data_IF_119410148655
#
_entry.id   IF_119410148655
#
_cell.length_a   1.000
_cell.length_b   1.000
_cell.length_c   1.000
_cell.angle_alpha   90.00
_cell.angle_beta   90.00
_cell.angle_gamma   90.00
#
_symmetry.space_group_name_H-M   'P 1'
#
loop_
_entity.id
_entity.type
_entity.pdbx_description
1 polymer ?
#
# COMPACT_ATOMS: atom_id res chain seq x y z
N UNK A 1 -34.80 -64.89 -18.13
CA UNK A 1 -33.43 -65.68 -18.00
C UNK A 1 -32.07 -64.93 -18.71
N UNK A 2 -31.20 -64.30 -18.45
CA UNK A 2 -30.34 -63.27 -19.42
C UNK A 2 -29.39 -64.39 -19.34
N UNK A 3 -28.76 -64.44 -21.39
CA UNK A 3 -28.14 -65.66 -21.33
C UNK A 3 -26.60 -65.33 -20.34
N UNK A 4 -26.27 -66.30 -20.80
CA UNK A 4 -24.70 -66.59 -20.14
C UNK A 4 -23.86 -65.59 -21.03
N UNK A 5 -23.79 -65.67 -22.28
CA UNK A 5 -23.74 -65.24 -23.45
C UNK A 5 -23.63 -63.49 -22.75
N UNK A 6 -24.59 -62.93 -22.28
CA UNK A 6 -24.77 -61.62 -21.99
C UNK A 6 -23.95 -60.90 -21.26
N UNK A 7 -23.97 -62.32 -19.90
CA UNK A 7 -22.94 -62.11 -18.22
C UNK A 7 -21.61 -61.50 -18.89
N UNK A 8 -20.89 -62.35 -19.94
CA UNK A 8 -19.92 -62.74 -20.61
C UNK A 8 -19.34 -61.27 -21.15
N UNK A 9 -20.46 -60.87 -21.87
CA UNK A 9 -19.89 -59.57 -22.75
C UNK A 9 -20.18 -58.33 -21.59
N UNK A 10 -20.86 -58.78 -20.51
CA UNK A 10 -21.10 -57.41 -19.30
C UNK A 10 -19.32 -57.53 -18.83
N UNK A 11 -19.22 -59.12 -18.28
CA UNK A 11 -17.45 -59.38 -17.73
C UNK A 11 -16.11 -58.84 -18.57
N UNK A 12 -16.62 -59.19 -19.82
CA UNK A 12 -15.25 -58.37 -20.72
C UNK A 12 -15.75 -56.98 -20.82
N UNK A 13 -16.42 -56.51 -21.03
CA UNK A 13 -16.53 -54.54 -20.97
C UNK A 13 -16.04 -54.16 -19.61
N UNK A 14 -16.46 -54.45 -18.58
CA UNK A 14 -15.92 -54.29 -17.15
C UNK A 14 -14.41 -54.44 -17.08
N UNK A 15 -14.20 -55.47 -17.66
CA UNK A 15 -12.01 -55.86 -17.50
C UNK A 15 -11.75 -54.91 -18.59
N UNK A 16 -12.36 -54.50 -19.47
CA UNK A 16 -11.62 -54.07 -20.82
C UNK A 16 -11.74 -52.37 -19.82
N UNK A 17 -12.90 -51.70 -19.21
CA UNK A 17 -13.11 -50.53 -18.98
C UNK A 17 -11.70 -50.15 -17.45
N UNK A 18 -11.63 -51.23 -16.46
CA UNK A 18 -10.56 -51.07 -15.72
C UNK A 18 -9.01 -51.00 -16.03
N UNK A 19 -9.03 -51.53 -17.66
CA UNK A 19 -7.57 -51.49 -18.53
C UNK A 19 -7.35 -49.95 -18.67
N UNK A 20 -8.83 -48.89 -18.59
CA UNK A 20 -8.67 -47.86 -19.55
C UNK A 20 -8.27 -46.56 -18.49
N UNK A 21 -9.15 -47.06 -17.60
CA UNK A 21 -9.39 -45.99 -16.37
C UNK A 21 -7.81 -45.55 -15.39
N UNK A 22 -7.09 -46.66 -15.45
CA UNK A 22 -5.63 -46.52 -15.50
C UNK A 22 -4.47 -45.50 -15.58
N UNK A 23 -5.28 -44.76 -17.67
CA UNK A 23 -4.21 -44.01 -17.95
C UNK A 23 -5.03 -42.42 -17.85
N UNK A 24 -5.64 -42.25 -17.31
CA UNK A 24 -6.62 -40.83 -17.41
C UNK A 24 -5.98 -40.10 -16.36
N UNK A 25 -5.32 -40.49 -15.55
CA UNK A 25 -4.66 -39.63 -14.86
C UNK A 25 -3.46 -39.17 -15.28
N UNK A 26 -3.42 -38.00 -16.11
CA UNK A 26 -2.22 -37.75 -17.27
C UNK A 26 -1.74 -36.56 -16.44
N UNK A 27 -1.69 -36.44 -14.66
CA UNK A 27 -1.07 -35.20 -14.15
C UNK A 27 -0.39 -35.95 -13.36
N UNK A 28 1.15 -35.57 -13.76
CA UNK A 28 2.20 -35.99 -12.63
C UNK A 28 2.16 -35.29 -11.34
N UNK A 29 2.27 -36.39 -10.32
CA UNK A 29 2.14 -36.31 -8.82
C UNK A 29 2.82 -34.48 -8.46
N UNK A 30 1.84 -33.40 -8.40
CA UNK A 30 2.87 -32.59 -7.76
C UNK A 30 3.23 -32.21 -6.78
N UNK A 31 5.06 -32.53 -6.95
CA UNK A 31 5.68 -31.72 -6.17
C UNK A 31 5.83 -30.91 -5.00
N UNK A 32 4.52 -30.23 -3.78
CA UNK A 32 4.57 -28.81 -3.70
C UNK A 32 5.84 -28.75 -2.93
N UNK A 33 7.08 -29.27 -2.21
CA UNK A 33 8.14 -28.95 -1.93
C UNK A 33 9.09 -28.55 -2.88
N UNK A 34 9.06 -29.47 -4.21
CA UNK A 34 9.84 -28.17 -5.01
C UNK A 34 9.73 -26.86 -5.67
N UNK A 35 8.13 -26.77 -5.63
CA UNK A 35 7.55 -26.19 -5.97
C UNK A 35 7.64 -24.07 -4.89
N UNK A 36 7.22 -24.93 -3.82
CA UNK A 36 7.59 -23.97 -2.95
C UNK A 36 9.06 -23.45 -2.78
N UNK A 37 10.21 -24.15 -3.13
CA UNK A 37 11.54 -23.84 -3.20
C UNK A 37 11.99 -23.42 -4.09
N UNK A 38 11.01 -23.18 -5.17
CA UNK A 38 11.11 -22.61 -6.49
C UNK A 38 10.57 -21.20 -6.19
N UNK A 39 9.53 -21.39 -5.80
CA UNK A 39 8.65 -20.13 -5.30
C UNK A 39 9.99 -19.19 -4.22
N UNK A 40 10.37 -19.85 -3.47
CA UNK A 40 11.34 -18.39 -2.22
C UNK A 40 12.37 -18.49 -3.68
N UNK A 41 12.73 -19.23 -4.02
CA UNK A 41 14.12 -18.33 -4.86
C UNK A 41 13.66 -17.44 -5.93
N UNK A 42 12.68 -17.75 -6.35
CA UNK A 42 11.62 -16.41 -7.32
C UNK A 42 11.62 -15.38 -5.91
N UNK A 43 11.20 -15.58 -5.07
CA UNK A 43 10.79 -14.62 -4.05
C UNK A 43 11.69 -13.16 -3.65
N UNK A 44 12.93 -14.44 -3.56
CA UNK A 44 14.39 -13.86 -2.96
C UNK A 44 15.09 -12.83 -4.38
N UNK A 45 14.95 -13.30 -5.59
CA UNK A 45 15.38 -12.39 -6.63
C UNK A 45 14.34 -11.21 -6.81
N UNK A 46 12.92 -11.89 -6.59
CA UNK A 46 12.27 -10.24 -6.79
C UNK A 46 12.59 -9.24 -5.71
N UNK A 47 12.67 -9.75 -4.40
CA UNK A 47 12.50 -8.40 -3.13
C UNK A 47 14.14 -8.19 -4.04
N UNK A 48 15.26 -8.60 -4.31
CA UNK A 48 16.60 -7.99 -4.28
C UNK A 48 16.25 -6.95 -5.45
N UNK A 49 15.31 -7.52 -6.47
CA UNK A 49 15.42 -6.82 -7.87
C UNK A 49 14.68 -5.47 -7.61
N UNK A 50 13.64 -5.40 -6.72
CA UNK A 50 12.50 -4.65 -6.46
C UNK A 50 13.84 -3.52 -5.12
N UNK A 51 14.66 -3.80 -4.55
CA UNK A 51 15.21 -2.96 -3.86
C UNK A 51 16.76 -2.44 -4.42
N UNK A 52 17.02 -2.50 -5.87
CA UNK A 52 18.12 -2.65 -6.60
C UNK A 52 19.69 -3.28 -6.14
N UNK A 53 19.34 -4.36 -5.29
CA UNK A 53 20.40 -5.05 -5.21
C UNK A 53 20.81 -5.92 -5.38
N UNK A 54 22.32 -6.08 -6.04
CA UNK A 54 22.51 -7.70 -6.71
C UNK A 54 23.02 -8.61 -5.61
N UNK A 55 23.19 -8.67 -4.02
CA UNK A 55 22.89 -9.53 -2.76
C UNK A 55 22.70 -8.71 -1.75
N UNK A 56 22.21 -9.95 -0.77
CA UNK A 56 21.60 -9.35 0.31
C UNK A 56 22.82 -8.73 0.58
N UNK A 57 22.57 -7.95 2.00
CA UNK A 57 23.69 -6.73 1.81
C UNK A 57 24.27 -7.55 3.55
N UNK A 58 25.50 -7.42 3.96
CA UNK A 58 26.01 -8.16 4.73
C UNK A 58 25.58 -7.62 6.26
N UNK A 59 25.08 -8.77 7.15
CA UNK A 59 24.75 -7.99 8.37
C UNK A 59 25.67 -7.39 9.12
N UNK A 60 25.63 -5.99 8.71
CA UNK A 60 26.36 -5.19 9.88
C UNK A 60 26.05 -5.39 11.25
N UNK A 61 27.23 -5.14 11.91
CA UNK A 61 27.42 -5.76 13.36
C UNK A 61 26.06 -4.77 14.51
N UNK A 62 24.84 -4.49 13.82
CA UNK A 62 23.64 -4.15 14.73
C UNK A 62 23.39 -5.72 15.51
N UNK A 63 23.95 -5.57 16.82
CA UNK A 63 24.16 -6.73 17.98
C UNK A 63 22.38 -7.14 17.58
N UNK A 64 22.67 -8.62 17.28
CA UNK A 64 21.63 -9.49 17.90
C UNK A 64 20.80 -9.54 18.74
N UNK A 65 19.80 -8.01 18.83
CA UNK A 65 19.14 -7.23 20.45
C UNK A 65 18.66 -6.39 20.29
N UNK A 66 19.51 -5.43 19.38
CA UNK A 66 19.23 -3.70 19.57
C UNK A 66 17.58 -3.82 18.92
N UNK A 67 17.02 -2.98 19.25
CA UNK A 67 15.26 -2.72 19.49
C UNK A 67 15.15 -1.85 18.43
N UNK A 68 14.70 -2.11 17.20
CA UNK A 68 14.16 -1.15 16.11
C UNK A 68 13.42 0.28 17.00
N UNK A 69 14.10 1.26 16.54
CA UNK A 69 13.76 2.74 17.13
C UNK A 69 12.37 2.91 16.81
N UNK A 70 11.96 3.14 17.70
CA UNK A 70 10.40 3.57 18.09
C UNK A 70 9.37 4.83 16.77
N UNK A 71 10.46 5.45 16.23
CA UNK A 71 10.20 6.39 15.09
C UNK A 71 10.10 5.49 13.72
N UNK A 72 11.20 4.61 13.76
CA UNK A 72 10.84 3.75 12.66
C UNK A 72 9.80 2.58 12.66
N UNK A 73 9.24 1.82 13.59
CA UNK A 73 8.04 1.16 14.11
C UNK A 73 6.74 2.23 13.72
N UNK A 74 7.21 3.13 13.85
CA UNK A 74 6.01 4.61 14.02
C UNK A 74 5.60 4.45 12.43
N UNK A 75 6.53 4.38 11.08
CA UNK A 75 6.75 4.90 10.09
C UNK A 75 6.09 3.69 9.66
N UNK A 76 6.50 2.25 10.20
CA UNK A 76 5.93 1.15 9.83
C UNK A 76 4.63 1.01 10.20
N UNK A 77 4.09 1.50 11.07
CA UNK A 77 3.03 0.97 11.64
C UNK A 77 1.88 1.69 10.38
N UNK A 78 2.26 3.24 10.53
CA UNK A 78 1.69 3.95 9.90
C UNK A 78 1.50 3.42 8.15
N UNK A 79 2.41 2.84 7.79
CA UNK A 79 2.35 2.36 6.55
C UNK A 79 1.45 1.35 5.96
N UNK A 80 1.51 0.47 7.48
CA UNK A 80 0.33 -0.83 6.86
C UNK A 80 -0.89 -0.42 7.06
N UNK A 81 -1.18 0.72 8.30
CA UNK A 81 -2.22 1.08 8.29
C UNK A 81 -3.04 1.99 7.24
N UNK A 82 -2.18 2.69 5.86
CA UNK A 82 -2.35 2.87 5.34
C UNK A 82 -2.91 2.00 3.73
N UNK A 83 -1.78 1.22 3.92
CA UNK A 83 -2.08 -0.18 2.65
C UNK A 83 -2.91 -0.67 2.95
N UNK A 84 -3.59 -1.04 4.41
CA UNK A 84 -5.15 -1.23 4.48
C UNK A 84 -6.42 -0.30 4.33
N UNK A 85 -6.08 0.55 4.63
CA UNK A 85 -6.90 1.31 3.87
C UNK A 85 -7.43 1.64 2.60
N UNK A 86 -5.77 1.36 1.76
CA UNK A 86 -6.18 1.76 0.39
C UNK A 86 -6.33 0.36 -0.29
N UNK A 87 -6.69 -0.73 0.43
CA UNK A 87 -6.98 -1.99 -0.27
C UNK A 87 -8.86 -2.21 -0.26
N UNK A 88 -9.01 -1.25 1.35
CA UNK A 88 -10.04 -1.54 1.48
C UNK A 88 -11.16 -0.51 0.01
N UNK A 89 -10.33 0.41 0.21
CA UNK A 89 -11.42 1.78 -1.04
C UNK A 89 -11.32 1.53 -2.59
N UNK A 90 -10.40 0.58 -2.84
CA UNK A 90 -9.91 0.44 -4.19
C UNK A 90 -10.61 -0.80 -5.05
N UNK A 91 -11.40 0.22 -5.86
CA UNK A 91 -11.62 -0.11 -7.54
C UNK A 91 -10.01 0.90 -8.35
N UNK A 92 -9.29 -0.34 -8.43
CA UNK A 92 -7.90 0.89 -9.15
C UNK A 92 -7.87 0.70 -10.19
N UNK A 93 -7.82 1.66 -11.28
CA UNK A 93 -7.92 1.19 -12.48
C UNK A 93 -6.66 1.59 -12.56
N UNK A 94 -5.94 -0.10 -12.97
CA UNK A 94 -4.67 0.29 -13.57
C UNK A 94 -4.07 0.96 -14.92
N UNK A 95 -2.88 1.84 -14.55
CA UNK A 95 -2.66 2.78 -15.66
C UNK A 95 -1.38 1.88 -16.55
N UNK A 96 -0.69 1.60 -17.53
CA UNK A 96 -0.34 1.17 -18.15
C UNK A 96 1.28 1.76 -17.90
N UNK A 97 1.37 2.97 -18.07
CA UNK A 97 2.29 3.32 -17.68
C UNK A 97 3.15 4.32 -16.37
N UNK A 98 2.35 3.95 -15.65
CA UNK A 98 2.86 3.56 -13.90
C UNK A 98 3.39 2.30 -13.63
N UNK A 99 3.49 1.35 -14.30
CA UNK A 99 4.46 -0.23 -14.22
C UNK A 99 5.76 0.26 -14.04
N UNK A 100 6.10 0.69 -14.51
CA UNK A 100 7.54 0.72 -15.29
C UNK A 100 8.38 1.68 -13.57
N UNK A 101 7.92 2.34 -13.06
CA UNK A 101 8.44 3.19 -11.86
C UNK A 101 7.37 2.52 -10.55
N UNK A 102 6.77 2.13 -10.99
CA UNK A 102 6.17 1.32 -9.55
C UNK A 102 6.58 0.38 -9.42
N UNK A 103 7.52 -0.68 -10.07
CA UNK A 103 8.15 -2.04 -10.08
C UNK A 103 9.53 -2.01 -8.67
N UNK A 104 10.09 -0.48 -8.45
CA UNK A 104 11.08 -0.45 -7.62
C UNK A 104 10.89 -0.15 -6.33
N UNK A 105 11.19 -0.40 -5.60
CA UNK A 105 10.46 0.23 -4.15
C UNK A 105 11.30 1.57 -3.67
N UNK A 106 10.15 2.25 -2.81
CA UNK A 106 9.92 3.52 -3.04
C UNK A 106 10.52 3.91 -1.23
N UNK A 107 11.20 4.93 -1.17
CA UNK A 107 11.87 4.92 0.40
C UNK A 107 10.55 5.81 1.05
N UNK A 108 9.88 5.75 2.00
CA UNK A 108 9.04 5.76 3.09
C UNK A 108 9.47 6.79 3.91
N UNK A 109 8.93 8.24 3.90
CA UNK A 109 8.87 9.27 4.62
C UNK A 109 7.93 9.75 5.64
N UNK A 110 8.05 10.28 6.85
CA UNK A 110 6.51 10.23 7.73
C UNK A 110 7.21 12.03 8.05
N UNK A 111 5.92 12.75 8.01
CA UNK A 111 6.46 14.27 8.31
C UNK A 111 5.32 14.82 9.32
N UNK A 112 5.61 15.19 10.73
CA UNK A 112 4.77 15.43 11.39
C UNK A 112 4.46 17.33 10.72
N UNK A 113 3.20 17.29 11.63
CA UNK A 113 2.34 18.72 11.33
C UNK A 113 3.97 19.63 12.87
N UNK A 114 4.02 20.90 11.79
CA UNK A 114 4.55 21.40 13.05
C UNK A 114 3.71 22.34 13.73
N UNK A 115 2.28 22.93 13.24
CA UNK A 115 1.77 23.73 14.02
C UNK A 115 0.20 23.80 13.40
N UNK A 116 -0.45 23.75 14.61
CA UNK A 116 -2.28 23.99 14.15
C UNK A 116 -2.32 25.29 14.69
N UNK A 117 -3.16 26.06 13.64
CA UNK A 117 -3.67 27.95 13.81
C UNK A 117 -5.21 27.28 14.02
N UNK A 118 -5.97 28.24 14.63
CA UNK A 118 -7.01 27.81 14.64
C UNK A 118 -8.38 26.90 14.13
N UNK A 119 -7.60 25.90 14.79
CA UNK A 119 -8.29 24.41 14.47
C UNK A 119 -8.22 23.99 13.55
N UNK A 120 -7.85 24.81 12.64
CA UNK A 120 -7.76 24.28 10.99
C UNK A 120 -7.00 24.44 10.06
N UNK A 121 -6.01 25.11 10.39
CA UNK A 121 -4.85 25.27 9.47
C UNK A 121 -3.64 24.55 9.84
N UNK A 122 -3.31 23.23 9.42
CA UNK A 122 -1.45 22.74 9.62
C UNK A 122 -0.89 23.13 8.96
N UNK A 123 0.27 23.26 9.59
CA UNK A 123 1.27 24.31 8.52
C UNK A 123 3.02 22.96 8.81
N UNK A 124 3.01 23.07 7.44
CA UNK A 124 4.07 21.90 7.76
C UNK A 124 5.83 22.77 6.85
N UNK A 125 7.00 22.18 7.32
CA UNK A 125 8.21 22.70 7.65
C UNK A 125 8.63 22.12 5.86
N UNK A 126 8.69 22.48 4.96
CA UNK A 126 8.54 22.69 3.71
C UNK A 126 11.14 22.26 3.55
N UNK A 127 11.16 22.81 4.32
CA UNK A 127 12.66 23.25 4.17
C UNK A 127 13.14 22.05 4.75
N UNK A 128 12.81 21.52 6.08
CA UNK A 128 12.92 20.42 6.52
C UNK A 128 12.34 18.78 5.57
N UNK A 129 10.79 18.96 4.97
CA UNK A 129 10.73 18.39 4.18
C UNK A 129 11.96 18.23 2.49
N UNK A 130 12.31 18.96 2.64
CA UNK A 130 13.53 19.10 1.12
C UNK A 130 14.56 18.63 1.53
N UNK A 131 15.08 18.65 2.85
CA UNK A 131 16.22 18.56 3.46
C UNK A 131 16.41 17.12 3.27
N UNK A 132 15.24 15.92 3.91
CA UNK A 132 15.06 15.06 3.64
C UNK A 132 14.94 13.92 2.21
N UNK A 133 13.91 14.80 1.57
CA UNK A 133 13.82 13.87 0.13
C UNK A 133 14.48 14.54 -0.94
N UNK A 134 15.45 15.62 -0.59
CA UNK A 134 16.50 15.95 -1.43
C UNK A 134 15.47 16.78 -2.79
N UNK A 135 16.29 17.64 -3.54
CA UNK A 135 15.91 18.55 -4.77
C UNK A 135 15.36 17.46 -5.87
N UNK A 136 16.00 16.03 -6.00
CA UNK A 136 16.04 15.61 -7.36
C UNK A 136 14.96 13.98 -6.85
N UNK A 137 15.04 13.84 -5.91
CA UNK A 137 14.01 12.43 -5.62
C UNK A 137 12.47 12.88 -6.45
N UNK A 138 12.30 12.05 -6.93
CA UNK A 138 10.64 11.47 -7.98
C UNK A 138 10.08 11.11 -6.60
N UNK A 139 9.08 12.36 -6.17
CA UNK A 139 8.52 11.81 -5.22
C UNK A 139 6.92 10.98 -6.29
N UNK A 140 7.07 9.85 -5.64
CA UNK A 140 6.10 9.12 -6.18
C UNK A 140 3.90 9.10 -5.42
N UNK A 141 4.10 9.18 -4.14
CA UNK A 141 3.31 9.59 -3.47
C UNK A 141 3.22 10.49 -2.38
N UNK A 142 2.35 11.28 -2.17
CA UNK A 142 2.05 12.12 -1.05
C UNK A 142 0.70 11.93 0.26
N UNK A 143 0.09 11.58 1.22
CA UNK A 143 -1.17 11.57 1.80
C UNK A 143 -1.07 12.28 2.63
N UNK A 144 -2.11 13.19 2.94
CA UNK A 144 -2.05 13.75 4.33
C UNK A 144 -3.42 12.53 5.15
N UNK A 145 -3.01 12.59 6.07
CA UNK A 145 -3.61 11.60 6.84
C UNK A 145 -3.80 12.39 8.06
N UNK A 146 -5.63 12.18 8.52
CA UNK A 146 -6.16 12.71 9.78
C UNK A 146 -6.53 11.45 10.60
N UNK A 147 -6.33 11.65 12.04
CA UNK A 147 -6.80 10.54 12.98
C UNK A 147 -8.36 11.88 13.67
N UNK A 148 -10.05 11.03 12.81
CA UNK A 148 -11.21 11.31 13.72
C UNK A 148 -10.78 11.04 15.09
N UNK A 149 -11.05 12.06 16.12
CA UNK A 149 -11.11 11.59 17.37
C UNK A 149 -12.65 12.62 17.52
N UNK A 150 -13.61 12.02 18.45
CA UNK A 150 -14.61 12.02 19.13
C UNK A 150 -16.26 13.17 18.28
N UNK A 151 -15.89 12.63 16.99
CA UNK A 151 -16.59 13.23 16.00
C UNK A 151 -18.25 13.84 16.97
N UNK A 152 -18.76 14.41 16.75
CA UNK A 152 -20.08 14.95 17.56
C UNK A 152 -21.23 15.30 16.28
N UNK A 153 -21.17 14.47 15.77
CA UNK A 153 -22.37 14.01 14.74
C UNK A 153 -23.33 14.11 14.73
N UNK A 154 -24.66 14.55 14.41
CA UNK A 154 -26.04 13.78 14.72
C UNK A 154 -26.14 12.39 14.66
N UNK A 155 -26.93 11.43 14.95
CA UNK A 155 -27.18 10.32 14.75
C UNK A 155 -27.68 10.37 13.30
N UNK A 156 -27.24 9.61 12.70
CA UNK A 156 -27.81 9.31 11.30
C UNK A 156 -27.63 10.64 10.46
N UNK A 157 -26.30 11.38 10.57
CA UNK A 157 -25.71 12.15 9.98
C UNK A 157 -24.20 12.11 9.39
N UNK A 158 -23.98 12.36 8.69
CA UNK A 158 -22.35 12.68 7.41
C UNK A 158 -22.19 14.36 8.02
N UNK A 159 -21.35 14.61 7.89
CA UNK A 159 -20.61 16.14 7.86
C UNK A 159 -19.54 15.89 6.48
N UNK A 160 -19.09 16.95 5.82
CA UNK A 160 -18.60 16.36 5.08
C UNK A 160 -17.11 17.64 5.33
N UNK A 161 -15.90 16.84 5.45
CA UNK A 161 -15.08 17.81 5.71
C UNK A 161 -14.13 18.06 4.13
N UNK A 162 -13.61 19.27 3.93
CA UNK A 162 -12.93 19.69 2.86
C UNK A 162 -11.68 20.18 3.13
N UNK A 163 -10.61 19.79 2.32
CA UNK A 163 -9.15 19.90 2.64
C UNK A 163 -8.49 21.46 1.21
N UNK A 164 -8.47 22.12 2.13
CA UNK A 164 -7.83 23.24 1.17
C UNK A 164 -6.14 23.33 1.25
N UNK A 165 -5.81 23.93 -0.18
CA UNK A 165 -4.06 24.71 0.01
C UNK A 165 -4.28 25.80 0.06
N UNK A 166 -3.35 26.52 0.92
CA UNK A 166 -3.06 27.65 1.13
C UNK A 166 -4.11 28.30 2.41
N UNK A 167 -4.44 29.73 2.55
CA UNK A 167 -5.02 30.27 3.52
C UNK A 167 -6.22 31.82 3.04
N UNK A 168 -7.03 31.56 3.22
CA UNK A 168 -7.43 33.14 3.02
C UNK A 168 -8.20 32.87 1.42
N UNK A 169 -8.13 34.42 1.03
CA UNK A 169 -8.72 34.59 -0.23
C UNK A 169 -8.00 33.51 -1.47
N UNK A 170 -6.84 33.30 -1.45
CA UNK A 170 -6.05 31.98 -2.26
C UNK A 170 -6.31 30.77 -1.85
N UNK A 171 -6.93 30.72 -1.17
CA UNK A 171 -6.92 28.87 -0.81
C UNK A 171 -7.51 28.49 -2.17
N UNK A 172 -7.33 27.20 -2.13
CA UNK A 172 -7.28 26.27 -3.45
C UNK A 172 -8.20 25.34 -2.69
N UNK A 173 -9.36 24.70 -3.42
CA UNK A 173 -9.80 22.90 -2.63
C UNK A 173 -9.28 21.63 -3.71
N UNK A 174 -8.92 20.69 -2.45
CA UNK A 174 -8.42 20.02 -2.92
C UNK A 174 -9.20 18.90 -3.66
N UNK A 175 -9.59 18.38 -2.10
CA UNK A 175 -10.43 16.87 -1.56
C UNK A 175 -11.56 17.00 -0.41
N UNK A 176 -12.28 16.07 -0.54
CA UNK A 176 -12.94 16.03 0.75
C UNK A 176 -13.82 14.60 1.15
N UNK A 177 -13.76 14.35 2.23
CA UNK A 177 -14.17 12.93 2.74
C UNK A 177 -15.63 13.45 3.34
N UNK A 178 -16.78 12.56 3.57
CA UNK A 178 -17.56 12.31 4.02
C UNK A 178 -17.18 11.63 5.37
N UNK A 179 -17.88 12.36 6.85
CA UNK A 179 -17.30 12.18 8.09
C UNK A 179 -18.79 11.75 8.77
N UNK A 180 -18.81 10.40 9.24
CA UNK A 180 -19.69 9.97 10.36
C UNK A 180 -19.35 9.49 11.94
N UNK A 181 -20.09 9.42 12.40
CA UNK A 181 -19.92 8.72 14.33
C UNK A 181 -18.86 7.65 14.39
N UNK A 182 -19.15 6.86 13.34
CA UNK A 182 -18.15 5.27 12.85
C UNK A 182 -16.85 5.55 12.71
N UNK A 183 -16.17 6.59 11.87
CA UNK A 183 -15.01 7.14 12.12
C UNK A 183 -14.11 7.20 13.33
N UNK A 184 -15.09 7.25 14.64
CA UNK A 184 -14.36 7.66 15.53
C UNK A 184 -13.19 6.74 15.63
N UNK A 185 -11.96 7.43 16.09
CA UNK A 185 -10.61 6.53 16.10
C UNK A 185 -10.32 6.29 14.87
N UNK A 186 -10.93 6.49 13.69
CA UNK A 186 -9.88 5.59 12.34
C UNK A 186 -9.12 6.86 11.48
N UNK A 187 -8.54 6.30 11.21
CA UNK A 187 -7.53 7.50 10.11
C UNK A 187 -8.31 7.84 9.20
N UNK A 188 -8.08 8.96 8.04
CA UNK A 188 -8.48 9.21 7.02
C UNK A 188 -7.38 10.00 6.16
N UNK A 189 -7.21 9.80 4.89
CA UNK A 189 -5.86 10.31 3.83
C UNK A 189 -6.64 11.21 2.84
N UNK A 190 -5.89 11.76 2.71
CA UNK A 190 -5.71 12.36 1.26
C UNK A 190 -4.66 12.37 0.41
N UNK A 191 -5.16 12.63 -1.16
CA UNK A 191 -3.50 12.88 -1.96
C UNK A 191 -3.47 13.63 -1.96
N UNK A 192 -2.53 14.03 -1.74
CA UNK A 192 -1.51 16.10 -1.82
C UNK A 192 -0.51 15.38 -2.83
N UNK A 193 -0.58 14.50 -3.35
CA UNK A 193 0.98 14.16 -3.99
C UNK A 193 1.44 15.57 -5.18
N UNK A 194 0.53 16.07 -5.85
CA UNK A 194 0.72 17.34 -6.47
C UNK A 194 0.71 18.32 -5.75
N UNK A 195 0.15 18.28 -4.73
CA UNK A 195 1.02 19.94 -4.36
C UNK A 195 1.87 19.78 -3.14
N UNK A 196 2.50 19.00 -2.70
CA UNK A 196 4.00 18.51 -1.95
C UNK A 196 4.80 18.80 -3.76
N UNK A 197 4.72 18.27 -4.58
CA UNK A 197 5.51 18.69 -5.98
C UNK A 197 5.49 19.91 -5.93
N UNK A 198 4.59 20.28 -6.28
CA UNK A 198 4.72 21.88 -6.74
C UNK A 198 5.37 22.68 -5.10
N UNK A 199 5.15 22.64 -3.79
CA UNK A 199 6.03 22.97 -2.55
C UNK A 199 7.59 23.04 -3.06
N UNK A 200 7.79 21.52 -3.35
CA UNK A 200 9.73 21.24 -3.25
C UNK A 200 9.66 21.97 -4.59
N UNK A 201 9.44 22.16 -5.66
CA UNK A 201 9.81 23.12 -6.75
C UNK A 201 9.64 24.46 -6.28
N UNK A 202 8.92 25.14 -5.63
CA UNK A 202 8.89 26.25 -5.61
C UNK A 202 9.90 27.01 -4.83
N UNK A 203 10.95 28.02 -5.66
CA UNK A 203 12.67 28.30 -4.91
C UNK A 203 12.06 29.39 -3.88
N UNK A 204 10.96 29.72 -3.39
CA UNK A 204 10.72 30.77 -2.25
C UNK A 204 11.09 30.11 -1.22
N UNK A 205 12.01 30.71 0.09
CA UNK A 205 12.12 30.48 0.93
C UNK A 205 10.85 31.01 2.32
N UNK A 206 10.05 30.13 2.73
CA UNK A 206 9.08 31.09 3.33
C UNK A 206 7.46 30.77 3.36
N UNK A 207 7.02 29.90 2.41
CA UNK A 207 6.07 29.41 2.29
C UNK A 207 5.96 28.22 3.50
N UNK A 208 5.70 28.40 4.50
CA UNK A 208 5.37 27.26 4.90
C UNK A 208 4.20 26.32 4.18
N UNK A 209 4.23 25.23 4.36
CA UNK A 209 3.06 24.35 3.69
C UNK A 209 1.38 24.25 4.48
N UNK A 210 1.00 25.21 3.68
CA UNK A 210 -0.33 25.08 4.55
C UNK A 210 -1.49 24.05 3.90
N UNK A 211 -1.77 22.95 4.96
CA UNK A 211 -2.47 21.96 4.49
C UNK A 211 -3.36 21.79 5.67
N UNK A 212 -4.69 20.97 5.57
CA UNK A 212 -4.80 20.40 6.94
C UNK A 212 -4.75 18.89 7.45
N UNK A 213 -3.36 18.45 7.50
CA UNK A 213 -3.41 17.36 7.95
C UNK A 213 -1.75 16.50 8.61
N UNK A 214 -1.69 15.62 8.95
CA UNK A 214 -0.42 14.65 8.88
C UNK A 214 0.03 14.39 7.84
N UNK A 215 1.73 14.80 6.85
CA UNK A 215 1.65 14.12 5.80
C UNK A 215 3.11 13.12 5.86
N UNK A 216 2.40 12.01 5.30
CA UNK A 216 3.22 11.08 4.52
C UNK A 216 3.59 10.74 2.97
N UNK A 217 5.06 10.97 2.63
CA UNK A 217 5.44 10.56 1.05
C UNK A 217 6.14 9.43 1.54
N UNK A 218 5.89 9.37 0.33
CA UNK A 218 6.41 8.27 -0.75
C UNK A 218 7.52 8.75 -2.05
N UNK A 219 8.71 8.56 -1.65
CA UNK A 219 9.96 8.90 -2.75
C UNK A 219 10.05 7.92 -3.37
#
# INVERSE_FOLDING_TARGET
MMRAQDLLMALLCLMGCMGYCGTLSTCKPLNLELMKRKRIEAIRGQILSKLQLPKEPEDDDVGEGDEVPAEVLSVYNSTLELSEELMQNTEYVESTEAEEEAYYAKEVHKFNMTKIMNNTLMLFNVTAMRAVLGLERMISQAELRLLIRVPRIAPGKEERLELYQGAGDKARYLDSHFITNELNGKWISFDVTQTLKNWLQSPAPGRNGKLQGRLFVLS
#
